data_IF_270662083473
#
_entry.id   IF_270662083473
#
_cell.length_a   1.000
_cell.length_b   1.000
_cell.length_c   1.000
_cell.angle_alpha   90.00
_cell.angle_beta   90.00
_cell.angle_gamma   90.00
#
_symmetry.space_group_name_H-M   'P 1'
#
loop_
_entity.id
_entity.type
_entity.pdbx_description
1 polymer ?
#
# COMPACT_ATOMS: atom_id res chain seq x y z
N UNK A 1 34.52 74.86 10.25
CA UNK A 1 34.20 73.28 10.24
C UNK A 1 33.34 73.11 10.08
N UNK A 2 33.42 71.93 9.48
CA UNK A 2 31.53 71.10 9.21
C UNK A 2 31.11 70.10 9.50
N UNK A 3 29.83 69.86 10.70
CA UNK A 3 29.23 69.21 11.53
C UNK A 3 28.89 67.82 10.37
N UNK A 4 29.94 66.75 11.12
CA UNK A 4 29.19 65.70 10.37
C UNK A 4 27.84 64.77 10.78
N UNK A 5 26.86 64.64 9.81
CA UNK A 5 25.62 64.22 9.88
C UNK A 5 26.40 62.23 10.52
N UNK A 6 25.70 62.22 11.26
CA UNK A 6 25.92 60.43 10.93
C UNK A 6 24.72 60.02 10.96
N UNK A 7 24.78 58.97 9.71
CA UNK A 7 23.92 57.75 8.64
C UNK A 7 22.90 57.16 9.64
N UNK A 8 22.01 56.85 9.95
CA UNK A 8 21.35 56.07 10.78
C UNK A 8 21.90 54.18 10.00
N UNK A 9 22.54 53.63 10.95
CA UNK A 9 22.63 52.16 10.54
C UNK A 9 21.67 51.29 9.98
N UNK A 10 21.29 50.60 9.24
CA UNK A 10 20.68 49.87 8.41
C UNK A 10 20.53 48.57 9.74
N UNK A 11 19.50 48.45 10.01
CA UNK A 11 19.63 47.02 11.14
C UNK A 11 18.59 46.08 10.24
N UNK A 12 20.27 44.83 10.12
CA UNK A 12 19.98 43.99 9.34
C UNK A 12 18.84 42.84 10.27
N UNK A 13 18.16 42.26 9.53
CA UNK A 13 16.89 41.93 10.36
C UNK A 13 17.93 40.40 10.32
N UNK A 14 17.67 39.46 11.73
CA UNK A 14 18.23 38.72 12.45
C UNK A 14 17.47 37.70 11.66
N UNK A 15 18.52 36.91 11.18
CA UNK A 15 18.35 35.35 10.17
C UNK A 15 17.35 34.26 11.46
N UNK A 16 16.32 34.54 11.80
CA UNK A 16 16.15 33.40 11.93
C UNK A 16 16.42 32.15 11.63
N UNK A 17 17.37 31.66 13.12
CA UNK A 17 17.74 30.15 12.63
C UNK A 17 16.60 29.72 12.33
N UNK A 18 16.34 29.25 11.55
CA UNK A 18 15.52 27.87 10.45
C UNK A 18 15.86 26.67 11.53
N UNK A 19 15.14 26.50 12.79
CA UNK A 19 15.84 25.13 13.09
C UNK A 19 15.31 24.63 12.01
N UNK A 20 16.48 23.98 11.62
CA UNK A 20 16.37 22.78 10.37
C UNK A 20 16.14 21.58 11.33
N UNK A 21 14.96 21.04 11.59
CA UNK A 21 15.01 19.86 12.17
C UNK A 21 15.35 18.92 11.14
N UNK A 22 17.03 18.81 11.53
CA UNK A 22 17.60 17.74 10.81
C UNK A 22 16.98 16.13 10.73
N UNK A 23 16.12 16.13 10.60
CA UNK A 23 15.46 14.64 11.11
C UNK A 23 16.51 14.13 10.70
N UNK A 24 16.49 13.55 12.61
CA UNK A 24 17.50 12.48 13.09
C UNK A 24 18.12 11.13 12.74
N UNK A 25 18.02 11.29 11.49
CA UNK A 25 18.31 9.16 10.45
C UNK A 25 18.34 9.00 11.71
N UNK A 26 17.41 7.34 11.89
CA UNK A 26 17.59 6.28 12.56
C UNK A 26 18.58 5.60 11.32
N UNK A 27 18.97 6.04 10.00
CA UNK A 27 19.43 5.21 9.01
C UNK A 27 21.07 5.39 8.72
N UNK A 28 21.72 6.51 9.60
CA UNK A 28 23.07 6.40 9.39
C UNK A 28 23.75 5.44 10.26
N UNK A 29 23.43 4.70 11.01
CA UNK A 29 24.23 4.01 12.15
C UNK A 29 23.88 2.72 11.29
N UNK A 30 24.94 1.63 11.31
CA UNK A 30 25.56 0.59 10.94
C UNK A 30 24.32 -0.66 11.19
N UNK A 31 24.30 -0.11 12.68
CA UNK A 31 23.81 -1.30 13.60
C UNK A 31 22.36 -1.18 13.21
N UNK A 32 21.41 0.03 12.51
CA UNK A 32 20.47 0.15 12.71
C UNK A 32 20.01 -0.44 11.52
N UNK A 33 20.78 -0.04 10.64
CA UNK A 33 20.55 -0.96 9.04
C UNK A 33 20.66 -2.30 9.34
N UNK A 34 21.48 -3.41 9.61
CA UNK A 34 21.84 -4.63 9.62
C UNK A 34 20.44 -4.95 11.25
N UNK A 35 20.11 -4.30 12.05
CA UNK A 35 19.08 -4.39 12.59
C UNK A 35 17.50 -4.53 11.61
N UNK A 36 17.21 -3.24 10.66
CA UNK A 36 16.23 -3.53 9.89
C UNK A 36 16.26 -4.79 8.79
N UNK A 37 17.06 -4.30 8.29
CA UNK A 37 17.76 -5.86 6.95
C UNK A 37 17.49 -7.22 8.06
N UNK A 38 18.25 -7.61 8.77
CA UNK A 38 17.51 -8.64 9.91
C UNK A 38 16.11 -8.82 10.25
N UNK A 39 15.46 -7.73 10.07
CA UNK A 39 14.00 -7.63 10.83
C UNK A 39 12.83 -7.78 9.32
N UNK A 40 13.56 -7.37 8.64
CA UNK A 40 12.86 -8.01 6.94
C UNK A 40 13.00 -9.55 6.85
N UNK A 41 14.35 -10.04 7.14
CA UNK A 41 15.01 -11.41 6.52
C UNK A 41 14.19 -12.40 7.75
N UNK A 42 13.65 -11.87 9.02
CA UNK A 42 13.30 -12.60 9.91
C UNK A 42 12.07 -12.73 9.36
N UNK A 43 11.28 -11.46 9.16
CA UNK A 43 9.83 -11.24 8.94
C UNK A 43 9.70 -11.84 7.60
N UNK A 44 10.40 -12.91 6.89
CA UNK A 44 9.95 -13.14 5.37
C UNK A 44 10.41 -14.54 5.51
N UNK A 45 10.81 -15.17 6.61
CA UNK A 45 11.56 -16.31 7.27
C UNK A 45 10.15 -17.50 7.37
N UNK A 46 8.92 -17.34 7.65
CA UNK A 46 8.00 -17.91 8.01
C UNK A 46 7.20 -18.72 6.77
N UNK A 47 7.92 -17.97 5.85
CA UNK A 47 7.45 -18.32 4.50
C UNK A 47 7.85 -19.02 3.53
N UNK A 48 9.43 -19.34 4.13
CA UNK A 48 10.16 -20.16 3.84
C UNK A 48 10.46 -21.34 4.70
N UNK A 49 9.86 -21.50 5.59
CA UNK A 49 10.32 -22.60 6.32
C UNK A 49 9.20 -23.52 6.74
N UNK A 50 8.58 -22.69 6.59
CA UNK A 50 6.78 -23.48 6.19
C UNK A 50 6.48 -24.31 4.98
N UNK A 51 6.31 -25.60 5.39
CA UNK A 51 6.39 -26.62 4.58
C UNK A 51 4.92 -26.43 3.53
N UNK A 52 4.17 -26.46 4.09
CA UNK A 52 2.53 -25.65 3.70
C UNK A 52 2.19 -24.53 4.01
N UNK A 53 1.89 -23.38 3.30
CA UNK A 53 1.73 -22.04 3.92
C UNK A 53 0.01 -22.22 4.24
N UNK A 54 -0.27 -21.40 5.36
CA UNK A 54 -1.53 -21.50 5.93
C UNK A 54 -2.52 -20.32 5.22
N UNK A 55 -2.97 -20.60 4.11
CA UNK A 55 -3.66 -20.16 2.96
C UNK A 55 -4.82 -20.74 2.40
N UNK A 56 -6.44 -20.72 2.78
CA UNK A 56 -7.11 -21.62 2.33
C UNK A 56 -7.11 -20.94 0.74
N UNK A 57 -7.17 -19.84 -0.20
CA UNK A 57 -6.97 -19.94 -1.11
C UNK A 57 -5.90 -20.51 -2.15
N UNK A 58 -5.05 -20.30 -1.60
CA UNK A 58 -3.76 -21.01 -2.34
C UNK A 58 -3.54 -21.96 -3.47
N UNK A 59 -4.25 -22.73 -2.61
CA UNK A 59 -4.35 -24.42 -4.07
C UNK A 59 -4.69 -23.97 -4.77
N UNK A 60 -6.49 -22.91 -4.95
CA UNK A 60 -6.65 -22.93 -5.88
C UNK A 60 -6.29 -21.43 -7.08
N UNK A 61 -5.46 -20.82 -6.24
CA UNK A 61 -4.80 -19.66 -6.84
C UNK A 61 -3.53 -20.39 -7.88
N UNK A 62 -2.71 -20.98 -7.27
CA UNK A 62 -1.72 -22.07 -8.03
C UNK A 62 -2.09 -22.86 -8.97
N UNK A 63 -3.21 -23.63 -9.45
CA UNK A 63 -4.10 -24.29 -10.27
C UNK A 63 -4.44 -23.38 -11.16
N UNK A 64 -5.29 -22.23 -10.84
CA UNK A 64 -5.11 -21.40 -12.41
C UNK A 64 -4.53 -20.82 -12.47
N UNK A 65 -2.95 -20.35 -11.61
CA UNK A 65 -1.67 -20.26 -12.86
C UNK A 65 -1.69 -20.65 -13.04
N UNK A 66 -0.74 -22.14 -13.02
CA UNK A 66 -0.57 -23.59 -13.87
C UNK A 66 -1.37 -23.49 -14.95
N UNK A 67 -3.10 -23.49 -15.01
CA UNK A 67 -3.63 -23.30 -16.06
C UNK A 67 -3.06 -22.03 -17.02
N UNK A 68 -3.25 -21.22 -16.44
CA UNK A 68 -2.83 -20.04 -17.49
C UNK A 68 -1.72 -19.99 -17.96
N UNK A 69 -0.24 -20.60 -17.11
CA UNK A 69 1.20 -21.00 -17.84
C UNK A 69 1.07 -21.92 -18.84
N UNK A 70 0.09 -22.59 -18.78
CA UNK A 70 0.13 -23.77 -19.22
C UNK A 70 -1.70 -23.96 -20.79
N UNK A 71 -1.91 -22.90 -21.02
CA UNK A 71 -3.03 -22.83 -21.38
C UNK A 71 -2.96 -23.35 -23.16
N UNK A 72 -1.61 -23.04 -23.79
CA UNK A 72 -1.75 -23.74 -25.03
C UNK A 72 -0.64 -24.64 -25.04
N UNK A 73 -0.56 -25.59 -23.87
CA UNK A 73 0.18 -26.84 -24.42
C UNK A 73 -0.56 -27.76 -24.33
N UNK A 74 -0.54 -28.50 -25.50
CA UNK A 74 -1.18 -29.74 -26.31
C UNK A 74 -1.24 -30.78 -25.35
N UNK A 75 -0.11 -30.83 -24.15
CA UNK A 75 0.65 -31.85 -23.46
C UNK A 75 -0.37 -32.00 -22.00
N UNK A 76 -1.47 -31.04 -22.56
CA UNK A 76 -2.17 -30.84 -20.77
C UNK A 76 -3.63 -30.42 -21.85
N UNK A 77 -4.47 -31.62 -20.64
CA UNK A 77 -6.44 -30.99 -20.78
C UNK A 77 -6.49 -29.35 -20.52
N UNK A 78 -5.73 -28.27 -20.14
CA UNK A 78 -6.14 -26.91 -20.19
C UNK A 78 -6.84 -26.33 -21.29
N UNK A 79 -6.19 -26.70 -22.73
CA UNK A 79 -6.69 -26.19 -24.01
C UNK A 79 -7.80 -26.33 -24.10
N UNK A 80 -8.54 -28.17 -23.65
CA UNK A 80 -9.70 -28.27 -24.00
C UNK A 80 -10.48 -28.17 -22.80
N UNK A 81 -10.22 -27.44 -21.64
CA UNK A 81 -11.06 -27.19 -20.69
C UNK A 81 -11.35 -26.11 -20.40
N UNK A 82 -10.67 -25.45 -20.11
CA UNK A 82 -10.41 -23.98 -20.09
C UNK A 82 -10.08 -22.30 -21.30
N UNK A 83 -10.44 -21.14 -21.11
CA UNK A 83 -9.66 -20.45 -22.30
C UNK A 83 -9.88 -19.31 -21.64
N UNK A 84 -8.96 -18.60 -21.71
CA UNK A 84 -8.23 -17.16 -20.94
C UNK A 84 -9.49 -16.26 -20.91
N UNK A 85 -9.78 -15.49 -20.42
CA UNK A 85 -10.28 -13.92 -20.18
C UNK A 85 -9.46 -13.19 -20.31
N UNK A 86 -9.80 -12.08 -21.19
CA UNK A 86 -9.05 -10.89 -21.66
C UNK A 86 -9.14 -9.61 -21.22
N UNK A 87 -10.79 -9.64 -20.57
CA UNK A 87 -11.18 -8.58 -19.77
C UNK A 87 -10.05 -8.02 -18.91
N UNK A 88 -10.18 -7.02 -18.63
CA UNK A 88 -9.40 -6.02 -17.39
C UNK A 88 -9.68 -6.48 -15.88
N UNK A 89 -9.48 -6.69 -15.90
CA UNK A 89 -9.65 -7.32 -14.11
C UNK A 89 -8.94 -6.88 -13.18
N UNK A 90 -9.41 -6.30 -11.94
CA UNK A 90 -8.78 -5.60 -10.98
C UNK A 90 -7.87 -6.81 -10.14
N UNK A 91 -6.98 -7.91 -10.61
CA UNK A 91 -6.95 -8.92 -9.63
C UNK A 91 -5.75 -9.64 -10.84
N UNK A 92 -5.02 -8.96 -12.50
CA UNK A 92 -4.13 -9.27 -13.36
C UNK A 92 -3.23 -9.56 -13.01
N UNK A 93 -2.42 -8.69 -11.73
CA UNK A 93 -0.98 -8.42 -11.23
C UNK A 93 -0.53 -9.91 -10.49
N UNK A 94 -1.44 -10.39 -9.51
CA UNK A 94 -0.22 -11.44 -9.03
C UNK A 94 -0.76 -12.96 -9.86
N UNK A 95 -2.09 -13.24 -10.92
CA UNK A 95 -1.50 -14.12 -11.91
C UNK A 95 -0.48 -14.28 -12.91
N UNK A 96 -0.31 -12.67 -13.57
CA UNK A 96 0.78 -12.90 -14.49
C UNK A 96 2.19 -12.93 -14.06
N UNK A 97 2.16 -12.01 -13.37
CA UNK A 97 3.61 -11.83 -12.37
C UNK A 97 4.21 -13.34 -11.42
N UNK A 98 3.25 -14.07 -11.24
CA UNK A 98 3.88 -15.35 -11.06
C UNK A 98 3.88 -15.96 -11.83
N UNK A 99 2.71 -16.22 -13.20
CA UNK A 99 3.49 -17.09 -14.10
C UNK A 99 4.40 -16.46 -15.04
N UNK A 100 5.09 -15.55 -15.00
CA UNK A 100 5.73 -14.70 -15.58
C UNK A 100 7.26 -15.74 -14.45
N UNK A 101 7.24 -15.20 -13.53
CA UNK A 101 8.25 -15.95 -12.46
C UNK A 101 8.50 -17.35 -12.59
N UNK A 102 7.03 -18.38 -12.59
CA UNK A 102 7.05 -19.01 -13.18
C UNK A 102 8.26 -20.18 -14.40
N UNK A 103 8.50 -19.26 -15.05
CA UNK A 103 9.33 -19.75 -16.20
C UNK A 103 10.84 -19.93 -15.91
N UNK A 104 11.14 -19.09 -14.38
CA UNK A 104 12.69 -19.07 -14.08
C UNK A 104 12.87 -20.15 -13.01
N UNK A 105 11.63 -20.45 -12.19
CA UNK A 105 11.53 -20.76 -10.54
C UNK A 105 10.21 -22.03 -10.19
N UNK A 106 10.51 -22.87 -10.07
CA UNK A 106 8.76 -23.71 -10.29
C UNK A 106 8.02 -23.13 -9.21
N UNK A 107 6.48 -23.32 -9.35
CA UNK A 107 5.37 -22.40 -9.49
C UNK A 107 5.44 -22.20 -7.89
N UNK A 108 5.50 -23.02 -7.00
CA UNK A 108 5.55 -23.18 -5.37
C UNK A 108 6.74 -21.84 -4.98
N UNK A 109 7.71 -21.96 -5.52
CA UNK A 109 8.93 -20.89 -4.95
C UNK A 109 8.33 -19.44 -5.70
N UNK A 110 7.89 -19.88 -7.33
CA UNK A 110 7.92 -18.21 -7.89
C UNK A 110 6.58 -17.35 -6.92
N UNK A 111 5.93 -18.36 -6.34
CA UNK A 111 4.84 -18.04 -5.61
C UNK A 111 5.38 -17.53 -4.03
N UNK A 112 6.32 -18.00 -3.40
CA UNK A 112 7.06 -17.77 -1.88
C UNK A 112 7.52 -16.48 -2.21
N UNK A 113 8.32 -16.03 -3.12
CA UNK A 113 9.19 -15.66 -3.76
C UNK A 113 8.27 -14.22 -3.97
N UNK A 114 6.91 -14.26 -4.61
CA UNK A 114 5.85 -12.68 -4.78
C UNK A 114 5.43 -12.59 -3.70
N UNK A 115 5.74 -13.86 -2.53
CA UNK A 115 4.88 -13.37 -1.26
C UNK A 115 5.82 -12.41 -0.32
N UNK A 116 7.00 -13.33 -0.93
CA UNK A 116 8.23 -12.17 0.07
C UNK A 116 8.50 -10.74 -0.82
N UNK A 117 8.16 -10.49 -1.69
CA UNK A 117 8.04 -9.06 -1.99
C UNK A 117 7.10 -8.34 -1.50
N UNK A 118 5.95 -9.17 -1.02
CA UNK A 118 4.82 -8.48 -0.32
C UNK A 118 5.26 -8.23 0.92
N UNK A 119 5.18 -9.20 2.29
CA UNK A 119 5.90 -9.31 3.50
C UNK A 119 6.59 -8.27 3.53
N UNK A 120 7.94 -8.08 3.16
CA UNK A 120 9.13 -7.08 2.97
C UNK A 120 8.67 -5.49 2.36
N UNK A 121 7.88 -5.79 1.12
CA UNK A 121 7.54 -4.35 0.69
C UNK A 121 6.46 -3.53 1.51
N UNK A 122 5.62 -4.16 2.67
CA UNK A 122 4.91 -3.25 3.58
C UNK A 122 5.95 -2.59 4.41
N UNK A 123 6.99 -2.86 4.99
CA UNK A 123 7.61 -2.26 5.69
C UNK A 123 8.10 -1.15 4.92
N UNK A 124 8.60 -1.36 4.32
CA UNK A 124 9.56 -0.85 3.28
C UNK A 124 8.74 0.41 2.36
N UNK A 125 7.56 0.09 1.86
CA UNK A 125 6.40 1.37 1.53
C UNK A 125 6.23 2.20 2.63
N UNK A 126 5.73 1.46 3.98
CA UNK A 126 5.52 2.58 5.14
C UNK A 126 6.69 3.57 5.37
N UNK A 127 7.88 2.95 5.48
CA UNK A 127 9.33 3.28 5.82
C UNK A 127 9.62 4.71 4.75
N UNK A 128 8.87 4.50 3.22
CA UNK A 128 9.04 5.31 2.52
C UNK A 128 8.24 6.39 2.31
N UNK A 129 6.63 6.25 2.65
CA UNK A 129 5.75 7.08 3.00
C UNK A 129 6.32 7.73 4.43
N UNK A 130 6.89 7.60 5.37
CA UNK A 130 7.26 7.66 6.90
C UNK A 130 8.09 9.12 6.48
N UNK A 131 9.07 8.41 5.88
CA UNK A 131 10.59 9.53 5.27
C UNK A 131 10.26 10.54 4.51
N UNK A 132 9.22 10.32 3.99
CA UNK A 132 8.51 11.68 2.79
C UNK A 132 7.93 12.65 3.34
N UNK A 133 7.03 12.19 4.71
CA UNK A 133 6.58 12.73 5.87
C UNK A 133 7.64 13.79 6.96
N UNK A 134 8.71 13.57 6.77
CA UNK A 134 9.68 13.69 7.43
C UNK A 134 9.67 12.77 8.67
N UNK A 135 9.19 11.67 8.96
CA UNK A 135 8.87 10.78 10.40
C UNK A 135 10.32 9.77 10.34
N UNK A 136 10.79 9.30 11.11
CA UNK A 136 11.55 8.36 11.53
C UNK A 136 10.45 7.18 11.20
N UNK A 137 11.66 6.19 10.52
CA UNK A 137 11.12 5.13 9.86
C UNK A 137 11.29 3.80 10.29
N UNK A 138 11.72 3.29 11.42
CA UNK A 138 11.85 2.65 12.15
C UNK A 138 10.41 2.33 12.53
N UNK A 139 9.19 2.68 12.80
CA UNK A 139 7.76 2.21 13.37
C UNK A 139 7.39 1.21 11.97
N UNK A 140 8.19 1.40 10.89
CA UNK A 140 7.76 1.01 9.55
C UNK A 140 7.57 -0.54 10.14
N UNK A 141 8.84 -1.24 10.65
CA UNK A 141 8.98 -2.67 11.11
C UNK A 141 7.50 -2.93 11.76
N UNK A 142 6.61 -2.24 12.46
CA UNK A 142 5.49 -3.00 13.31
C UNK A 142 4.46 -3.50 12.30
N UNK A 143 4.39 -3.22 10.76
CA UNK A 143 3.67 -3.87 9.35
C UNK A 143 4.53 -5.57 9.29
N UNK A 144 5.28 -5.81 10.00
CA UNK A 144 5.71 -7.69 9.85
C UNK A 144 4.63 -8.20 10.60
N UNK A 145 4.33 -8.05 11.97
CA UNK A 145 3.35 -8.54 12.39
C UNK A 145 1.95 -8.87 11.65
N UNK A 146 1.75 -7.96 11.49
CA UNK A 146 0.19 -7.24 10.37
C UNK A 146 0.25 -7.46 9.35
N UNK A 147 1.47 -8.23 8.11
CA UNK A 147 1.80 -9.19 7.41
C UNK A 147 1.21 -10.24 7.23
N UNK A 148 0.88 -11.07 8.62
CA UNK A 148 -0.10 -12.53 8.97
C UNK A 148 -1.04 -12.64 9.37
N UNK A 149 -2.01 -11.55 9.10
CA UNK A 149 -3.39 -11.32 9.67
C UNK A 149 -4.23 -12.46 8.92
N UNK A 150 -5.79 -12.05 8.95
CA UNK A 150 -6.96 -13.03 8.97
C UNK A 150 -6.46 -12.94 7.21
N UNK A 151 -6.58 -11.83 6.56
CA UNK A 151 -6.45 -11.44 5.02
C UNK A 151 -5.16 -12.61 4.40
N UNK A 152 -4.29 -12.90 4.88
CA UNK A 152 -3.53 -13.55 4.75
C UNK A 152 -3.32 -15.31 5.11
N UNK A 153 -4.65 -15.37 6.24
CA UNK A 153 -4.59 -16.87 6.12
C UNK A 153 -5.91 -17.15 5.73
N UNK A 154 -6.95 -16.40 4.93
CA UNK A 154 -7.60 -16.82 3.68
C UNK A 154 -7.24 -16.89 2.78
N UNK A 155 -6.08 -16.04 2.09
CA UNK A 155 -5.04 -15.85 0.89
C UNK A 155 -5.61 -15.10 -0.28
N UNK A 156 -6.27 -13.90 0.41
CA UNK A 156 -6.52 -12.67 -0.43
C UNK A 156 -5.22 -11.77 -0.42
N UNK A 157 -4.52 -12.74 -1.56
CA UNK A 157 -3.31 -12.58 -2.01
C UNK A 157 -3.45 -11.27 -3.68
N UNK A 158 -3.78 -11.23 -3.92
CA UNK A 158 -4.22 -9.45 -4.47
C UNK A 158 -4.49 -8.77 -3.78
N UNK A 159 -5.31 -8.57 -2.89
CA UNK A 159 -5.83 -7.18 -2.15
C UNK A 159 -4.38 -7.24 -1.26
N UNK A 160 -3.43 -8.38 -0.70
CA UNK A 160 -2.20 -8.10 -0.04
C UNK A 160 -1.18 -7.35 -0.54
N UNK A 161 -0.83 -7.94 -1.77
CA UNK A 161 0.21 -7.23 -2.34
C UNK A 161 0.20 -6.36 -3.31
N UNK A 162 -1.47 -5.39 -3.09
CA UNK A 162 -1.77 -3.78 -3.36
C UNK A 162 -1.34 -3.13 -2.20
N UNK A 163 -1.12 -3.59 -1.05
CA UNK A 163 -1.18 -2.66 0.63
C UNK A 163 0.29 -2.20 0.46
N UNK A 164 1.57 -2.59 -0.11
CA UNK A 164 2.79 -2.23 -0.13
C UNK A 164 2.78 -0.76 -1.39
N UNK A 165 1.87 -1.44 -2.57
CA UNK A 165 1.95 -0.24 -3.12
C UNK A 165 0.71 0.82 -3.00
N UNK A 166 -0.18 0.66 -2.09
CA UNK A 166 -0.80 1.71 -1.69
C UNK A 166 -0.02 2.90 -0.63
N UNK A 167 0.86 1.98 0.64
CA UNK A 167 1.76 3.21 0.97
C UNK A 167 2.36 3.87 0.19
N UNK A 168 3.35 2.84 -0.43
CA UNK A 168 3.87 3.77 -1.75
C UNK A 168 3.50 4.86 -2.39
N UNK A 169 2.40 4.61 -3.09
CA UNK A 169 1.74 5.62 -3.87
C UNK A 169 1.68 7.04 -3.02
N UNK A 170 1.03 6.72 -1.48
CA UNK A 170 1.00 7.87 -0.72
C UNK A 170 2.51 8.64 -0.33
N UNK A 171 3.73 7.78 -0.45
CA UNK A 171 4.90 8.53 -0.53
C UNK A 171 5.28 9.27 -1.34
N UNK A 172 4.83 8.63 -2.95
CA UNK A 172 5.55 9.34 -4.08
C UNK A 172 4.68 10.51 -4.41
N UNK A 173 2.84 10.40 -3.37
CA UNK A 173 2.23 11.81 -4.10
C UNK A 173 3.13 12.83 -2.92
N UNK A 174 3.38 12.30 -1.87
CA UNK A 174 3.90 13.25 -0.69
C UNK A 174 5.43 13.63 -0.90
N UNK A 175 6.02 13.03 -2.31
CA UNK A 175 7.43 13.12 -2.72
C UNK A 175 6.92 14.22 -4.21
N UNK A 176 5.85 13.70 -4.53
CA UNK A 176 5.66 14.94 -6.12
C UNK A 176 5.32 16.27 -5.89
N UNK A 177 4.65 16.29 -4.31
CA UNK A 177 4.54 17.51 -3.56
C UNK A 177 5.30 18.42 -3.22
N UNK A 178 6.43 17.79 -2.20
CA UNK A 178 7.44 17.89 -1.80
C UNK A 178 8.63 18.25 -2.18
N UNK A 179 9.07 17.31 -3.22
CA UNK A 179 10.45 17.57 -4.03
C UNK A 179 10.58 18.33 -4.94
N UNK A 180 10.55 19.71 -5.18
CA UNK A 180 10.58 20.48 -6.30
C UNK A 180 11.18 19.91 -7.06
N UNK A 181 12.78 19.64 -7.29
CA UNK A 181 13.60 19.59 -7.83
C UNK A 181 12.76 18.14 -9.50
N UNK A 182 12.58 17.24 -8.39
CA UNK A 182 11.86 15.97 -8.92
C UNK A 182 10.86 15.42 -8.86
N UNK A 183 9.68 16.47 -9.07
CA UNK A 183 7.88 16.18 -8.50
C UNK A 183 7.58 15.70 -9.76
N UNK A 184 7.85 15.76 -11.09
CA UNK A 184 7.20 15.20 -12.27
C UNK A 184 7.48 13.85 -12.41
N UNK A 185 8.79 13.17 -12.09
CA UNK A 185 9.36 12.25 -12.10
C UNK A 185 8.69 11.31 -10.78
N UNK A 186 8.31 11.92 -9.28
CA UNK A 186 8.05 11.21 -8.61
C UNK A 186 6.21 11.02 -8.92
N UNK A 187 5.89 11.81 -9.88
CA UNK A 187 4.54 11.58 -10.04
C UNK A 187 4.09 11.13 -11.62
N UNK A 188 5.32 10.80 -12.26
CA UNK A 188 5.43 9.70 -13.39
C UNK A 188 4.99 8.56 -12.40
N UNK A 189 6.38 8.17 -11.38
CA UNK A 189 6.34 6.79 -11.00
C UNK A 189 4.70 6.49 -9.99
N UNK A 190 4.06 8.20 -9.29
CA UNK A 190 2.83 7.44 -9.01
C UNK A 190 1.71 6.68 -9.59
N UNK A 191 2.15 7.35 -11.05
CA UNK A 191 0.88 7.08 -12.49
C UNK A 191 1.03 5.89 -12.49
N UNK A 192 2.48 4.94 -12.34
CA UNK A 192 2.90 3.59 -12.75
C UNK A 192 2.30 3.22 -11.54
N UNK A 193 2.56 3.16 -10.06
CA UNK A 193 2.15 2.65 -9.34
C UNK A 193 0.93 2.47 -8.92
N UNK A 194 -0.42 3.59 -9.21
CA UNK A 194 -1.72 3.61 -9.70
C UNK A 194 -2.39 2.33 -10.32
N UNK A 195 -2.01 2.69 -11.01
CA UNK A 195 -1.86 1.52 -12.29
C UNK A 195 -1.77 0.34 -12.17
N UNK A 196 -0.91 -0.43 -11.03
CA UNK A 196 -0.23 -1.50 -10.38
C UNK A 196 -1.00 -1.83 -9.59
N UNK A 197 -1.43 -0.71 -8.38
CA UNK A 197 -2.70 -0.86 -7.65
C UNK A 197 -3.98 -1.36 -7.80
N UNK A 198 -4.04 -0.72 -8.65
CA UNK A 198 -5.31 -1.57 -9.74
C UNK A 198 -5.39 -2.68 -10.21
N UNK A 199 -4.62 -2.88 -10.64
CA UNK A 199 -4.10 -4.40 -11.69
C UNK A 199 -4.14 -5.40 -10.01
N UNK A 200 -3.96 -5.38 -9.13
CA UNK A 200 -3.66 -5.75 -8.27
C UNK A 200 -5.48 -6.27 -7.06
N UNK A 201 -5.90 -5.19 -6.85
CA UNK A 201 -7.15 -5.33 -6.33
C UNK A 201 -7.53 -3.55 -6.28
N UNK A 202 -9.15 -3.36 -6.61
CA UNK A 202 -9.90 -2.39 -6.43
C UNK A 202 -10.24 -2.09 -5.24
N UNK A 203 -10.31 -2.36 -4.40
CA UNK A 203 -9.93 -1.79 -2.74
C UNK A 203 -9.56 -1.15 -1.83
N UNK A 204 -7.64 -1.90 -2.52
CA UNK A 204 -6.80 -1.11 -1.97
C UNK A 204 -6.51 0.90 -3.29
N UNK A 205 -6.81 1.00 -3.99
CA UNK A 205 -7.26 1.71 -5.09
C UNK A 205 -8.33 2.69 -4.22
N UNK A 206 -9.40 2.10 -3.96
CA UNK A 206 -10.47 3.06 -2.97
C UNK A 206 -9.87 3.26 -1.57
N UNK A 207 -9.32 2.79 -1.26
CA UNK A 207 -8.25 3.54 0.23
C UNK A 207 -7.77 4.63 -0.34
N UNK A 208 -6.97 4.45 -1.45
CA UNK A 208 -6.21 5.88 -2.12
C UNK A 208 -7.05 7.17 -2.42
N UNK A 209 -8.23 6.90 -2.87
CA UNK A 209 -9.46 7.79 -3.07
C UNK A 209 -9.64 8.90 -1.67
N UNK A 210 -9.12 8.15 -0.57
CA UNK A 210 -9.40 8.79 0.81
C UNK A 210 -8.12 9.39 1.11
N UNK A 211 -7.18 8.67 0.75
CA UNK A 211 -5.70 8.92 1.49
C UNK A 211 -4.87 10.13 0.66
N UNK A 212 -5.20 9.99 -0.86
CA UNK A 212 -4.54 11.26 -1.56
C UNK A 212 -5.23 12.46 -1.31
N UNK A 213 -6.08 12.56 -1.11
CA UNK A 213 -7.06 13.54 -0.92
C UNK A 213 -6.58 14.27 -0.12
N UNK A 214 -6.48 13.54 1.40
CA UNK A 214 -6.15 13.68 2.42
C UNK A 214 -5.00 14.24 2.79
N UNK A 215 -3.94 14.07 1.82
CA UNK A 215 -2.00 13.77 1.77
C UNK A 215 -2.43 15.96 1.19
N UNK A 216 -3.25 15.37 0.43
CA UNK A 216 -3.25 17.12 -0.35
C UNK A 216 -3.65 18.01 0.18
N UNK A 217 -4.55 18.02 1.26
CA UNK A 217 -4.71 18.86 2.14
C UNK A 217 -4.04 19.40 3.20
N UNK A 218 -3.16 18.22 3.49
CA UNK A 218 -2.52 18.33 4.73
C UNK A 218 -0.86 18.27 4.92
N UNK A 219 -0.41 18.15 4.01
CA UNK A 219 0.82 17.94 3.28
C UNK A 219 1.30 19.64 2.95
N UNK A 220 1.95 20.49 3.56
CA UNK A 220 2.66 21.80 3.61
C UNK A 220 3.42 21.68 2.01
N UNK A 221 3.28 22.55 1.42
CA UNK A 221 3.91 22.30 0.19
C UNK A 221 4.76 23.70 -0.28
N UNK A 222 6.12 23.82 -0.38
CA UNK A 222 7.37 24.65 0.13
C UNK A 222 7.14 26.24 -0.44
N UNK A 223 6.28 25.95 -1.70
CA UNK A 223 5.64 27.42 -2.01
C UNK A 223 4.58 27.74 -1.48
N UNK A 224 4.05 27.20 -0.75
CA UNK A 224 2.56 27.98 0.06
C UNK A 224 2.88 29.00 1.02
N UNK A 225 4.08 29.19 1.52
CA UNK A 225 4.17 30.32 2.03
C UNK A 225 4.44 31.60 1.32
N UNK A 226 4.61 31.57 0.04
CA UNK A 226 4.65 32.55 -1.35
C UNK A 226 3.30 33.00 -1.95
N UNK A 227 2.82 32.27 -2.08
CA UNK A 227 1.61 31.31 -2.64
C UNK A 227 0.18 33.14 -2.32
N UNK A 228 0.19 34.06 -2.98
CA UNK A 228 -1.42 34.68 -3.08
C UNK A 228 -2.73 34.16 -4.02
N UNK A 229 -3.44 34.15 -3.50
CA UNK A 229 -4.70 33.31 -3.90
C UNK A 229 -4.70 31.80 -4.09
N UNK A 230 -5.97 31.29 -4.75
CA UNK A 230 -6.27 30.00 -4.92
C UNK A 230 -5.09 29.08 -5.99
N UNK A 231 -5.50 29.54 -6.84
CA UNK A 231 -4.79 28.85 -8.49
C UNK A 231 -3.24 28.85 -8.22
N UNK A 232 -2.77 30.25 -7.25
CA UNK A 232 -0.98 30.05 -7.10
C UNK A 232 -0.82 28.55 -5.90
N UNK A 233 -1.61 28.19 -4.97
CA UNK A 233 -1.62 27.40 -4.12
C UNK A 233 -1.82 26.11 -5.22
N UNK A 234 -2.82 26.00 -5.80
CA UNK A 234 -2.83 24.81 -6.95
C UNK A 234 -1.94 24.72 -7.94
N UNK A 235 -1.41 25.05 -8.28
CA UNK A 235 0.26 25.07 -9.56
C UNK A 235 1.14 24.12 -9.16
N UNK A 236 1.76 24.27 -8.00
CA UNK A 236 2.53 23.39 -7.23
C UNK A 236 2.11 21.78 -7.05
N UNK A 237 0.82 21.50 -7.18
CA UNK A 237 0.16 20.21 -6.61
C UNK A 237 0.08 19.85 -8.10
N UNK A 238 0.23 20.53 -9.52
CA UNK A 238 -0.60 20.47 -10.69
C UNK A 238 0.35 18.70 -11.25
N UNK A 239 2.02 18.72 -10.63
CA UNK A 239 2.05 17.36 -11.08
C UNK A 239 1.77 16.25 -10.48
N UNK A 240 1.78 16.22 -9.05
CA UNK A 240 1.08 15.10 -8.28
C UNK A 240 -0.70 14.77 -8.30
N UNK A 241 -1.43 15.91 -8.98
CA UNK A 241 -2.64 15.61 -9.69
C UNK A 241 -2.68 15.19 -10.63
N UNK A 242 -1.64 15.60 -11.96
CA UNK A 242 -1.10 14.89 -12.97
C UNK A 242 -0.99 13.32 -12.96
N UNK A 243 -0.09 13.04 -11.90
CA UNK A 243 0.46 11.67 -11.58
C UNK A 243 -0.65 10.67 -11.21
N UNK A 244 -2.15 10.71 -10.97
CA UNK A 244 -3.07 10.45 -10.17
C UNK A 244 -4.06 9.96 -11.83
N UNK A 245 -3.67 11.16 -12.59
CA UNK A 245 -4.78 10.37 -13.90
C UNK A 245 -4.63 9.14 -14.93
N UNK A 246 -3.36 8.39 -14.56
CA UNK A 246 -3.48 7.23 -15.49
C UNK A 246 -4.04 6.42 -14.82
N UNK A 247 -4.40 6.05 -13.32
CA UNK A 247 -4.72 5.21 -12.83
C UNK A 247 -6.20 5.40 -12.70
N UNK A 248 -6.62 6.65 -12.20
CA UNK A 248 -8.07 6.91 -12.39
C UNK A 248 -8.64 6.65 -14.01
N UNK A 249 -8.08 7.18 -14.69
CA UNK A 249 -8.68 6.58 -16.08
C UNK A 249 -8.57 5.06 -16.61
N UNK A 250 -8.19 4.52 -15.74
CA UNK A 250 -7.80 3.11 -16.01
C UNK A 250 -9.04 2.38 -15.51
N UNK A 251 -8.82 3.00 -14.10
CA UNK A 251 -10.46 2.66 -12.78
C UNK A 251 -11.48 2.97 -13.92
N UNK A 252 -11.58 4.50 -14.13
CA UNK A 252 -13.03 4.72 -14.93
C UNK A 252 -13.49 3.94 -16.05
N UNK A 253 -12.24 3.22 -16.84
CA UNK A 253 -12.52 2.87 -18.22
C UNK A 253 -12.75 1.15 -17.98
N UNK A 254 -12.46 1.09 -16.75
CA UNK A 254 -13.18 -0.67 -16.41
C UNK A 254 -13.88 -0.54 -16.09
N UNK A 255 -14.64 0.46 -15.34
CA UNK A 255 -16.35 0.57 -14.81
C UNK A 255 -17.45 0.64 -16.19
N UNK A 256 -16.66 1.88 -17.00
CA UNK A 256 -17.45 1.39 -18.14
C UNK A 256 -17.28 0.11 -18.83
N UNK A 257 -16.06 -0.58 -18.79
CA UNK A 257 -16.00 -1.35 -20.00
C UNK A 257 -16.95 -2.56 -19.17
N UNK A 258 -17.87 -2.59 -18.35
CA UNK A 258 -18.19 -3.38 -17.15
C UNK A 258 -19.69 -3.18 -17.32
N UNK A 259 -20.04 -1.77 -17.79
CA UNK A 259 -21.60 -1.32 -17.57
C UNK A 259 -22.29 -2.36 -18.90
N UNK A 260 -23.55 -2.61 -17.98
CA UNK A 260 -24.36 -3.09 -19.21
C UNK A 260 -24.12 -5.39 -18.88
N UNK A 261 -22.96 -4.94 -18.59
CA UNK A 261 -22.93 -6.34 -18.48
C UNK A 261 -23.67 -7.50 -17.20
N UNK A 262 -24.39 -8.73 -17.24
CA UNK A 262 -25.54 -9.09 -16.41
C UNK A 262 -24.56 -9.00 -14.96
N UNK A 263 -25.20 -9.03 -13.99
CA UNK A 263 -24.44 -8.72 -12.53
C UNK A 263 -23.81 -10.02 -12.87
N UNK A 264 -22.76 -10.29 -12.08
CA UNK A 264 -22.19 -11.84 -11.69
C UNK A 264 -23.00 -12.57 -10.62
N UNK A 265 -24.03 -11.37 -9.97
CA UNK A 265 -24.88 -11.89 -9.24
C UNK A 265 -26.57 -11.28 -9.58
N UNK A 266 -27.21 -12.88 -9.55
CA UNK A 266 -28.69 -12.79 -10.07
C UNK A 266 -29.32 -12.90 -8.04
N UNK A 267 -30.10 -11.90 -8.38
CA UNK A 267 -31.01 -12.77 -6.81
C UNK A 267 -31.73 -14.12 -7.00
N UNK A 268 -31.69 -14.70 -6.14
CA UNK A 268 -32.19 -16.51 -6.49
C UNK A 268 -31.20 -17.51 -6.71
N UNK A 269 -29.62 -16.94 -7.03
CA UNK A 269 -29.19 -18.06 -7.24
C UNK A 269 -28.03 -17.90 -6.00
N UNK A 270 -27.22 -19.22 -5.40
CA UNK A 270 -26.43 -19.45 -4.40
C UNK A 270 -25.40 -18.36 -4.00
N UNK A 271 -25.00 -18.28 -3.12
CA UNK A 271 -23.86 -17.13 -2.27
C UNK A 271 -23.37 -16.51 -3.10
N UNK A 272 -23.18 -15.52 -2.62
CA UNK A 272 -21.90 -14.38 -3.35
C UNK A 272 -21.68 -13.14 -2.83
N UNK A 273 -20.60 -13.01 -2.43
CA UNK A 273 -19.39 -12.41 -1.08
C UNK A 273 -20.30 -10.74 -1.06
N UNK A 274 -20.71 -9.88 -2.14
CA UNK A 274 -21.26 -8.65 -2.04
C UNK A 274 -22.94 -8.50 -2.39
N UNK A 275 -23.57 -8.55 -2.18
CA UNK A 275 -25.07 -8.33 -2.32
C UNK A 275 -24.85 -6.72 -3.01
N UNK A 276 -26.10 -6.05 -3.31
CA UNK A 276 -26.08 -4.75 -3.39
C UNK A 276 -25.37 -3.91 -2.60
N UNK A 277 -24.13 -3.09 -3.07
CA UNK A 277 -22.99 -2.12 -2.49
C UNK A 277 -23.77 -1.45 -1.39
N UNK A 278 -25.29 -0.69 -1.15
CA UNK A 278 -25.54 -0.52 -0.35
C UNK A 278 -26.91 -1.34 0.89
N UNK A 279 -26.56 -2.08 0.27
CA UNK A 279 -27.88 -3.58 1.03
C UNK A 279 -27.53 -2.83 2.63
N UNK A 280 -28.60 -2.66 3.48
CA UNK A 280 -28.38 -2.44 5.35
C UNK A 280 -27.50 -4.52 5.44
N UNK A 281 -28.02 -5.40 5.17
CA UNK A 281 -28.29 -6.70 5.31
C UNK A 281 -26.60 -7.04 4.55
N UNK A 282 -26.01 -6.06 4.05
CA UNK A 282 -24.42 -6.76 3.66
C UNK A 282 -23.86 -5.44 4.52
N UNK A 283 -23.77 -4.41 5.06
CA UNK A 283 -23.49 -3.13 5.91
C UNK A 283 -23.54 -3.92 7.12
N UNK A 284 -24.61 -4.75 7.59
CA UNK A 284 -25.34 -4.96 9.27
C UNK A 284 -25.07 -6.38 9.37
N UNK A 285 -24.57 -7.32 9.31
CA UNK A 285 -24.51 -8.94 9.87
C UNK A 285 -24.33 -8.62 11.31
N UNK A 286 -23.72 -7.08 12.51
CA UNK A 286 -23.85 -7.24 13.52
C UNK A 286 -23.76 -6.28 13.83
N UNK A 287 -24.54 -5.85 15.42
CA UNK A 287 -24.77 -5.23 15.44
C UNK A 287 -23.79 -4.44 15.90
N UNK A 288 -23.30 -2.86 16.28
CA UNK A 288 -22.20 -1.73 17.04
C UNK A 288 -21.78 -2.48 18.45
N UNK A 289 -22.77 -3.53 19.20
CA UNK A 289 -22.51 -3.79 20.52
C UNK A 289 -21.59 -4.96 20.14
N UNK A 290 -21.92 -6.01 19.05
CA UNK A 290 -21.19 -7.00 18.97
C UNK A 290 -19.88 -6.92 18.27
N UNK A 291 -19.96 -5.39 17.49
CA UNK A 291 -18.53 -5.53 17.04
C UNK A 291 -17.58 -4.94 17.82
N UNK A 292 -18.16 -4.10 18.80
CA UNK A 292 -17.15 -3.81 19.62
C UNK A 292 -16.84 -5.07 20.79
N UNK A 293 -17.44 -5.91 20.71
CA UNK A 293 -17.45 -6.84 21.86
C UNK A 293 -16.00 -7.72 21.07
N UNK A 294 -16.72 -7.94 20.00
CA UNK A 294 -15.56 -9.17 18.93
C UNK A 294 -14.54 -8.37 18.53
N UNK A 295 -14.05 -6.63 18.69
CA UNK A 295 -12.96 -6.22 17.87
C UNK A 295 -11.64 -6.72 17.76
N UNK A 296 -11.60 -6.89 19.19
CA UNK A 296 -10.09 -7.85 20.07
C UNK A 296 -9.91 -9.27 19.23
N UNK A 297 -11.23 -9.98 19.23
CA UNK A 297 -11.12 -11.36 18.57
C UNK A 297 -10.83 -10.90 16.88
N UNK A 298 -11.17 -10.45 16.43
CA UNK A 298 -11.19 -9.70 14.78
C UNK A 298 -10.00 -9.56 14.22
N UNK A 299 -8.97 -9.01 15.22
CA UNK A 299 -7.79 -8.34 15.24
C UNK A 299 -6.63 -9.98 15.29
N UNK A 300 -7.05 -10.70 15.81
CA UNK A 300 -6.11 -11.73 15.62
C UNK A 300 -7.25 -12.95 16.22
N UNK A 301 -7.26 -13.92 15.35
CA UNK A 301 -7.96 -15.02 15.33
C UNK A 301 -7.81 -16.36 14.55
N UNK A 302 -6.84 -16.22 13.77
CA UNK A 302 -6.04 -17.26 12.90
C UNK A 302 -5.83 -18.51 13.63
N UNK A 303 -5.37 -18.52 14.66
CA UNK A 303 -5.30 -19.74 15.33
C UNK A 303 -6.19 -19.75 16.42
N UNK A 304 -6.81 -21.12 17.09
CA UNK A 304 -7.74 -21.58 17.67
C UNK A 304 -7.29 -21.42 19.01
N UNK A 305 -6.09 -21.59 19.44
CA UNK A 305 -5.43 -21.16 21.01
C UNK A 305 -5.26 -19.56 21.25
N UNK A 306 -5.56 -18.76 20.38
CA UNK A 306 -5.33 -17.27 19.94
C UNK A 306 -4.18 -16.77 19.91
N UNK A 307 -2.92 -17.54 19.78
CA UNK A 307 -1.34 -17.73 20.04
C UNK A 307 -0.90 -16.25 18.94
N UNK A 308 -2.07 -16.17 17.96
CA UNK A 308 -1.60 -14.93 17.10
C UNK A 308 -1.68 -13.56 17.49
N UNK A 309 -2.79 -13.42 18.92
CA UNK A 309 -2.45 -12.39 19.50
C UNK A 309 -1.42 -11.25 19.96
N UNK A 310 -0.16 -12.45 20.70
CA UNK A 310 0.82 -12.26 21.25
C UNK A 310 1.74 -11.32 20.29
N UNK A 311 2.14 -11.51 19.11
CA UNK A 311 2.76 -10.35 18.34
C UNK A 311 1.37 -9.26 18.05
N UNK A 312 0.38 -8.89 17.82
CA UNK A 312 -0.46 -7.89 18.24
C UNK A 312 -0.05 -6.75 19.37
N UNK A 313 -0.26 -7.88 20.79
CA UNK A 313 0.08 -6.83 22.25
C UNK A 313 1.59 -6.53 22.17
N UNK A 314 2.74 -7.25 21.58
CA UNK A 314 4.12 -6.76 21.25
C UNK A 314 4.22 -5.58 20.43
N UNK A 315 3.77 -5.70 19.03
CA UNK A 315 3.49 -3.86 18.52
C UNK A 315 2.60 -3.05 19.42
N UNK A 316 1.75 -3.16 20.02
CA UNK A 316 0.98 -2.41 20.74
C UNK A 316 2.30 -1.98 22.02
N UNK A 317 2.65 -2.61 22.53
CA UNK A 317 3.70 -2.40 23.91
C UNK A 317 4.82 -1.79 23.09
N UNK A 318 5.34 -1.91 22.29
CA UNK A 318 6.40 -1.54 21.68
C UNK A 318 6.02 0.10 20.71
N UNK A 319 4.83 -0.04 20.51
CA UNK A 319 4.34 1.30 20.41
C UNK A 319 3.98 2.14 21.24
N UNK A 320 3.57 1.97 22.33
CA UNK A 320 3.45 2.53 23.49
C UNK A 320 4.81 2.58 23.85
N UNK A 321 5.40 1.92 23.80
CA UNK A 321 7.11 2.27 24.86
C UNK A 321 7.50 3.18 24.47
N UNK A 322 7.67 3.56 22.49
CA UNK A 322 7.88 4.59 21.89
C UNK A 322 7.35 5.90 22.00
N UNK A 323 6.03 5.62 21.88
CA UNK A 323 5.57 6.74 21.91
C UNK A 323 5.65 7.70 24.07
N UNK A 324 5.59 6.81 24.70
CA UNK A 324 6.25 7.42 25.62
C UNK A 324 7.77 8.08 25.88
N UNK A 325 8.40 7.29 24.58
CA UNK A 325 10.06 7.68 24.58
C UNK A 325 10.21 9.24 23.57
N UNK A 326 9.33 9.33 23.05
CA UNK A 326 8.86 11.04 22.13
C UNK A 326 8.63 10.46 20.54
#
# INVERSE_FOLDING_TARGET
MPTRQRSPRCARPARGRARTVRALLPVTNRTARIAFAAALVLGALPLWVSRVLPMVDLPQHLYLISVLHRLEDPTTLYPALFAARHELTPYLGYYYLVSALNWLLPLEVANRVFLTAYVVGLPLGLAFLLRSLGRPSWPALLTLPLAYGDSFGWGFINYLAALPLTLLCCGLFVRALTDVPHRVRWAVGLGACLVAVLLFHVQAFGFLAFGLPWLLFTTPVPEDAAAKGFLARLRPRGAALAGVVPGVTLFLSWVVLRFGNPPDIQPGAPWKAWGPTFSPQNLAWKGFAQNRAEFFQVLANTFHDGSDRWPLYAVGAVALVGWGLG
#
